data_IF_056017991400
#
_entry.id   IF_056017991400
#
_cell.length_a   1.000
_cell.length_b   1.000
_cell.length_c   1.000
_cell.angle_alpha   90.00
_cell.angle_beta   90.00
_cell.angle_gamma   90.00
#
_symmetry.space_group_name_H-M   'P 1'
#
loop_
_entity.id
_entity.type
_entity.pdbx_description
1 polymer ?
#
# COMPACT_ATOMS: atom_id res chain seq x y z
N UNK A 1 -79.05 -34.46 17.58
CA UNK A 1 -77.57 -35.34 17.23
C UNK A 1 -76.61 -33.84 16.87
N UNK A 2 -75.56 -33.19 17.26
CA UNK A 2 -74.96 -32.27 17.06
C UNK A 2 -73.39 -32.22 16.58
N UNK A 3 -73.29 -32.56 16.07
CA UNK A 3 -71.30 -32.87 15.46
C UNK A 3 -70.68 -31.75 16.21
N UNK A 4 -69.53 -32.34 17.38
CA UNK A 4 -68.51 -31.96 18.00
C UNK A 4 -67.18 -31.70 17.11
N UNK A 5 -67.02 -30.37 17.16
CA UNK A 5 -65.59 -29.79 16.39
C UNK A 5 -64.55 -29.76 17.15
N UNK A 6 -63.49 -30.75 17.15
CA UNK A 6 -62.33 -31.06 17.17
C UNK A 6 -61.86 -29.50 16.86
N UNK A 7 -61.16 -28.47 16.98
CA UNK A 7 -60.28 -27.42 16.91
C UNK A 7 -58.55 -28.42 17.45
N UNK A 8 -58.01 -28.67 16.34
CA UNK A 8 -55.98 -28.67 16.82
C UNK A 8 -55.66 -27.60 16.49
N UNK A 9 -54.92 -27.17 17.67
CA UNK A 9 -54.02 -26.04 17.94
C UNK A 9 -52.98 -26.64 16.92
N UNK A 10 -52.19 -26.01 16.12
CA UNK A 10 -51.03 -26.13 15.73
C UNK A 10 -49.85 -25.61 16.15
N UNK A 11 -48.87 -25.82 16.89
CA UNK A 11 -48.19 -25.00 17.93
C UNK A 11 -46.77 -24.77 16.99
N UNK A 12 -46.41 -23.96 16.08
CA UNK A 12 -45.48 -23.35 15.59
C UNK A 12 -44.38 -23.38 16.21
N UNK A 13 -42.99 -24.23 16.84
CA UNK A 13 -42.04 -23.68 17.64
C UNK A 13 -40.96 -23.25 16.40
N UNK A 14 -41.02 -21.26 16.43
CA UNK A 14 -40.42 -20.70 15.98
C UNK A 14 -38.30 -21.37 16.56
N UNK A 15 -37.74 -21.91 15.67
CA UNK A 15 -36.21 -22.33 16.15
C UNK A 15 -35.53 -20.89 16.07
N UNK A 16 -34.64 -20.43 16.99
CA UNK A 16 -33.52 -18.97 16.38
C UNK A 16 -32.46 -19.64 15.83
N UNK A 17 -32.38 -18.86 14.21
CA UNK A 17 -31.10 -19.12 13.72
C UNK A 17 -30.06 -18.13 14.17
N UNK A 18 -29.27 -18.70 15.28
CA UNK A 18 -28.28 -18.17 15.14
C UNK A 18 -27.41 -17.90 14.15
N UNK A 19 -27.15 -16.47 14.17
CA UNK A 19 -26.12 -16.53 12.81
C UNK A 19 -25.03 -15.80 13.48
N UNK A 20 -23.98 -17.20 13.63
CA UNK A 20 -22.65 -16.74 13.80
C UNK A 20 -21.90 -15.31 13.06
N UNK A 21 -21.17 -14.84 13.42
CA UNK A 21 -20.49 -13.88 13.11
C UNK A 21 -19.09 -14.59 13.17
N UNK A 22 -18.78 -15.35 12.00
CA UNK A 22 -17.51 -16.22 11.88
C UNK A 22 -16.55 -14.70 11.71
N UNK A 23 -15.57 -14.07 12.68
CA UNK A 23 -14.80 -13.76 13.27
C UNK A 23 -13.30 -14.66 11.96
N UNK A 24 -12.88 -13.68 10.89
CA UNK A 24 -12.13 -14.41 10.10
C UNK A 24 -10.84 -14.07 11.30
N UNK A 25 -10.14 -15.12 11.78
CA UNK A 25 -8.90 -14.68 12.34
C UNK A 25 -7.94 -14.56 11.53
N UNK A 26 -7.83 -13.23 11.01
CA UNK A 26 -6.67 -13.15 9.95
C UNK A 26 -5.30 -13.67 10.87
N UNK A 27 -5.01 -14.93 10.20
CA UNK A 27 -3.43 -15.22 10.40
C UNK A 27 -2.22 -14.47 10.30
N UNK A 28 -2.07 -14.02 11.28
CA UNK A 28 -0.33 -12.70 11.16
C UNK A 28 -0.06 -13.18 9.86
N UNK A 29 0.74 -12.47 8.93
CA UNK A 29 1.29 -12.87 7.85
C UNK A 29 2.83 -13.02 8.47
N UNK A 30 3.62 -14.35 8.02
CA UNK A 30 4.31 -14.33 8.19
C UNK A 30 5.80 -13.18 8.10
N UNK A 31 6.37 -12.73 8.89
CA UNK A 31 7.36 -11.88 9.12
C UNK A 31 8.25 -11.53 7.54
N UNK A 32 7.71 -10.37 6.83
CA UNK A 32 8.57 -10.18 5.55
C UNK A 32 9.81 -10.19 5.84
N UNK A 33 10.25 -10.16 4.84
CA UNK A 33 11.94 -10.05 4.91
C UNK A 33 11.73 -8.22 4.59
N UNK A 34 12.87 -8.03 5.63
CA UNK A 34 13.10 -6.64 5.98
C UNK A 34 14.26 -6.30 5.00
N UNK A 35 14.10 -5.19 4.43
CA UNK A 35 15.73 -4.60 3.71
C UNK A 35 16.63 -4.62 4.25
N UNK A 36 17.75 -4.61 3.79
CA UNK A 36 18.74 -4.44 4.47
C UNK A 36 19.14 -2.95 4.53
N UNK A 37 19.90 -2.56 5.39
CA UNK A 37 19.97 -1.00 5.97
C UNK A 37 19.60 -0.85 7.26
N UNK A 38 18.14 -0.44 6.28
CA UNK A 38 16.42 0.54 7.19
C UNK A 38 15.74 -0.43 7.88
N UNK A 39 15.95 -1.84 7.44
CA UNK A 39 15.06 -2.83 8.29
C UNK A 39 13.51 -2.47 7.86
N UNK A 40 13.30 -1.97 6.65
CA UNK A 40 11.74 -1.53 6.05
C UNK A 40 11.06 -3.04 5.64
N UNK A 41 10.20 -3.70 6.02
CA UNK A 41 9.47 -4.27 5.87
C UNK A 41 8.47 -4.02 4.29
N UNK A 42 7.09 -4.64 3.64
CA UNK A 42 6.34 -4.14 3.05
C UNK A 42 4.84 -4.55 3.88
N UNK A 43 4.19 -3.60 4.38
CA UNK A 43 3.08 -3.63 5.10
C UNK A 43 2.09 -3.87 4.67
N UNK A 44 1.33 -4.54 5.72
CA UNK A 44 0.20 -5.57 5.12
C UNK A 44 -0.81 -4.71 4.53
N UNK A 45 -1.50 -4.85 3.70
CA UNK A 45 -2.56 -4.58 3.19
C UNK A 45 -2.69 -3.33 2.42
N UNK A 46 -1.04 -3.21 2.00
CA UNK A 46 -0.73 -1.72 0.93
C UNK A 46 -1.93 -1.47 -0.25
N UNK A 47 -1.55 -2.50 -0.84
CA UNK A 47 -2.90 -2.66 -1.83
C UNK A 47 -3.85 -2.04 -2.04
N UNK A 48 -4.60 -1.91 -0.95
CA UNK A 48 -5.67 -1.45 -0.70
C UNK A 48 -6.02 0.40 -0.27
N UNK A 49 -4.64 1.00 0.04
CA UNK A 49 -4.25 2.10 0.38
C UNK A 49 -4.85 3.12 -0.61
N UNK A 50 -5.02 4.50 -0.53
CA UNK A 50 -5.50 5.41 -1.41
C UNK A 50 -4.25 5.74 -2.20
N UNK A 51 -4.61 6.44 -3.57
CA UNK A 51 -3.68 6.40 -4.60
C UNK A 51 -3.25 7.98 -4.08
N UNK A 52 -2.12 8.26 -4.25
CA UNK A 52 -1.72 9.69 -3.60
C UNK A 52 -0.92 10.36 -5.28
N UNK A 53 -0.76 9.61 -6.28
CA UNK A 53 0.03 9.85 -7.65
C UNK A 53 0.48 8.56 -8.48
N UNK A 54 -0.24 8.67 -9.62
CA UNK A 54 0.18 7.97 -11.21
C UNK A 54 1.49 8.63 -11.20
N UNK A 55 2.77 8.11 -11.98
CA UNK A 55 3.76 8.59 -12.58
C UNK A 55 4.24 8.01 -13.72
N UNK A 56 4.91 8.66 -14.89
CA UNK A 56 5.42 7.65 -15.76
C UNK A 56 6.95 7.99 -15.60
N UNK A 57 7.85 7.06 -15.47
CA UNK A 57 9.22 7.74 -15.39
C UNK A 57 9.27 7.12 -16.37
N UNK A 58 10.49 7.97 -17.98
CA UNK A 58 10.60 7.60 -19.17
C UNK A 58 12.04 6.57 -19.08
N UNK A 59 12.55 6.60 -20.58
CA UNK A 59 13.69 5.80 -20.16
C UNK A 59 15.04 6.56 -19.44
N UNK A 60 15.84 5.26 -18.94
CA UNK A 60 15.88 4.07 -19.86
C UNK A 60 14.88 3.55 -18.92
N UNK A 61 14.02 3.72 -17.72
CA UNK A 61 13.65 1.98 -16.86
C UNK A 61 12.34 2.12 -17.75
N UNK A 62 11.72 3.41 -18.36
CA UNK A 62 10.49 3.21 -18.93
C UNK A 62 9.15 2.26 -17.88
N UNK A 63 8.89 3.29 -17.04
CA UNK A 63 7.76 2.29 -16.02
C UNK A 63 6.95 3.18 -15.90
N UNK A 64 5.90 2.84 -15.89
CA UNK A 64 4.02 3.40 -15.31
C UNK A 64 4.35 3.07 -13.44
N UNK A 65 3.90 3.94 -12.93
CA UNK A 65 4.31 3.92 -11.54
C UNK A 65 2.84 4.56 -11.24
N UNK A 66 2.78 4.05 -9.70
CA UNK A 66 1.60 4.54 -8.71
C UNK A 66 2.14 4.69 -7.59
N UNK A 67 1.99 5.52 -6.76
CA UNK A 67 2.25 5.88 -5.51
C UNK A 67 1.09 5.74 -4.47
N UNK A 68 0.83 5.11 -3.49
CA UNK A 68 -0.20 4.59 -2.50
C UNK A 68 0.35 5.50 -1.63
N UNK A 69 -0.07 5.81 -0.40
CA UNK A 69 -0.19 6.33 0.97
C UNK A 69 -0.98 6.15 1.86
N UNK A 70 -0.42 6.06 3.26
CA UNK A 70 -1.15 5.31 4.42
C UNK A 70 -1.84 6.45 5.18
N UNK A 71 -3.07 6.34 5.37
CA UNK A 71 -4.01 7.78 6.28
C UNK A 71 -2.78 8.79 6.64
N UNK A 72 -1.72 8.85 7.85
CA UNK A 72 -0.89 9.68 7.57
C UNK A 72 -0.43 10.53 6.91
N UNK A 73 -0.06 9.78 5.94
CA UNK A 73 0.94 10.26 4.43
C UNK A 73 -0.37 10.99 3.54
N UNK A 74 -1.68 10.51 3.18
CA UNK A 74 -2.78 11.61 3.02
C UNK A 74 -3.09 12.75 3.57
N UNK A 75 -3.66 12.17 4.52
CA UNK A 75 -3.56 13.52 5.47
C UNK A 75 -2.47 14.86 5.62
N UNK A 76 -1.14 14.20 5.19
CA UNK A 76 -0.24 15.11 5.28
C UNK A 76 0.21 15.91 3.78
N UNK A 77 -0.36 15.16 3.00
CA UNK A 77 -0.36 15.74 1.28
C UNK A 77 -1.50 16.58 1.20
N UNK A 78 -2.79 16.38 1.96
CA UNK A 78 -4.22 17.52 1.71
C UNK A 78 -3.77 18.38 2.72
N UNK A 79 -3.56 18.18 3.69
CA UNK A 79 -3.10 19.71 4.33
C UNK A 79 -1.72 20.63 4.43
N UNK A 80 -1.13 19.87 2.80
CA UNK A 80 0.66 20.75 2.65
C UNK A 80 1.43 20.03 3.68
N UNK A 81 1.14 19.79 4.66
CA UNK A 81 2.25 19.24 5.84
C UNK A 81 3.39 18.79 5.21
N UNK A 82 4.38 19.63 5.55
CA UNK A 82 6.00 19.81 5.42
C UNK A 82 7.00 20.02 6.63
N UNK A 83 7.69 19.02 7.14
CA UNK A 83 8.14 17.94 6.71
C UNK A 83 7.07 16.81 7.26
N UNK A 84 7.02 15.82 6.33
CA UNK A 84 5.93 14.90 6.60
C UNK A 84 6.01 13.99 7.62
N UNK A 85 5.11 13.98 8.86
CA UNK A 85 5.16 13.61 10.19
C UNK A 85 5.61 12.23 10.52
N UNK A 86 5.91 11.36 11.58
CA UNK A 86 6.60 10.21 11.79
C UNK A 86 5.55 9.50 11.66
N UNK A 87 5.45 8.22 11.08
CA UNK A 87 4.40 7.57 10.69
C UNK A 87 3.83 7.72 8.99
N UNK A 88 4.81 8.40 8.31
CA UNK A 88 4.23 8.66 7.46
C UNK A 88 4.69 7.26 6.42
N UNK A 89 3.87 6.73 5.81
CA UNK A 89 4.95 5.18 5.01
C UNK A 89 3.81 5.54 3.27
N UNK A 90 4.88 5.77 2.59
CA UNK A 90 4.51 5.84 0.90
C UNK A 90 5.41 4.33 0.45
N UNK A 91 4.46 3.84 -0.52
CA UNK A 91 4.29 2.69 -0.85
C UNK A 91 4.31 2.85 -2.71
N UNK A 92 5.33 2.97 -3.44
CA UNK A 92 5.65 3.40 -4.71
C UNK A 92 5.53 1.58 -5.67
N UNK A 93 4.39 1.32 -6.48
CA UNK A 93 4.48 0.12 -7.36
C UNK A 93 4.89 0.96 -8.79
N UNK A 94 5.73 -0.31 -9.17
CA UNK A 94 6.13 0.05 -10.73
C UNK A 94 6.07 -0.93 -11.33
N UNK A 95 5.56 -0.89 -13.11
CA UNK A 95 5.36 -1.94 -13.94
C UNK A 95 6.29 -1.18 -15.02
N UNK A 96 6.56 -2.50 -15.94
CA UNK A 96 7.03 -1.84 -17.49
C UNK A 96 5.46 -1.12 -17.63
N UNK A 97 6.40 -0.55 -18.71
CA UNK A 97 5.15 1.00 -19.91
C UNK A 97 5.06 -0.45 -20.91
N UNK A 98 3.77 -0.39 -21.28
CA UNK A 98 3.22 -1.19 -22.69
C UNK A 98 2.07 -0.73 -23.40
N UNK A 99 2.56 -0.72 -24.76
CA UNK A 99 1.07 -0.10 -25.29
C UNK A 99 0.21 -1.03 -25.23
N UNK A 100 -0.86 -0.31 -25.27
CA UNK A 100 -2.20 -1.06 -24.97
C UNK A 100 -2.36 -1.73 -26.47
N UNK A 101 -2.98 -3.36 -26.51
CA UNK A 101 -3.63 -3.74 -27.94
C UNK A 101 -4.56 -3.53 -27.97
N UNK A 102 -5.55 -2.86 -27.16
CA UNK A 102 -6.81 -2.24 -27.53
C UNK A 102 -7.21 -0.97 -27.78
N UNK A 103 -6.44 -0.08 -27.52
CA UNK A 103 -6.33 1.47 -27.83
C UNK A 103 -5.11 1.35 -28.05
N UNK A 104 -5.02 2.16 -29.32
CA UNK A 104 -3.39 2.51 -29.77
C UNK A 104 -3.14 4.18 -28.87
N UNK A 105 -3.70 4.67 -28.60
CA UNK A 105 -2.92 6.17 -28.02
C UNK A 105 -3.12 5.74 -26.53
N UNK A 106 -3.12 4.22 -26.09
CA UNK A 106 -3.00 4.36 -24.31
C UNK A 106 -1.44 3.36 -24.22
N UNK A 107 -1.47 3.48 -22.97
CA UNK A 107 -0.43 2.78 -22.38
C UNK A 107 -1.11 2.20 -21.03
N UNK A 108 -0.46 1.09 -20.57
CA UNK A 108 -0.98 0.37 -20.14
C UNK A 108 0.17 -0.48 -18.80
N UNK A 109 -0.11 -0.35 -17.57
CA UNK A 109 0.77 -1.59 -17.11
C UNK A 109 0.99 -3.36 -17.65
N UNK A 110 2.61 -3.04 -17.76
CA UNK A 110 3.40 -4.53 -18.51
C UNK A 110 3.57 -5.34 -16.58
N UNK A 111 4.87 -5.67 -17.20
CA UNK A 111 5.31 -6.69 -16.04
C UNK A 111 5.26 -6.13 -14.97
N UNK A 112 5.18 -6.49 -13.38
CA UNK A 112 5.46 -5.94 -12.15
C UNK A 112 7.12 -5.56 -12.27
N UNK A 113 7.46 -4.49 -11.91
CA UNK A 113 9.24 -4.65 -12.06
C UNK A 113 9.58 -4.52 -9.97
N UNK A 114 9.19 -3.55 -8.97
CA UNK A 114 9.39 -3.37 -7.99
C UNK A 114 8.15 -2.59 -7.35
N UNK A 115 8.36 -2.85 -5.81
CA UNK A 115 7.65 -2.18 -4.82
C UNK A 115 8.56 -1.56 -4.20
N UNK A 116 8.38 0.02 -3.69
CA UNK A 116 9.15 0.06 -3.19
C UNK A 116 8.84 1.06 -1.83
N UNK A 117 9.61 1.10 -0.57
CA UNK A 117 8.64 1.79 0.45
C UNK A 117 9.13 2.86 0.99
N UNK A 118 8.60 3.94 1.21
CA UNK A 118 9.49 5.12 2.27
C UNK A 118 8.78 5.02 3.88
N UNK A 119 9.06 4.84 4.58
CA UNK A 119 8.85 4.92 6.39
C UNK A 119 9.14 5.97 6.97
N UNK A 120 8.89 6.57 7.48
CA UNK A 120 9.17 7.79 7.84
C UNK A 120 9.04 7.95 9.56
N UNK A 121 10.25 7.86 10.44
CA UNK A 121 10.70 8.04 11.60
C UNK A 121 11.59 8.71 11.99
N UNK A 122 11.52 9.98 12.05
CA UNK A 122 12.95 11.05 12.75
C UNK A 122 13.81 10.21 13.87
N UNK A 123 13.39 9.59 14.70
CA UNK A 123 14.33 8.68 15.36
C UNK A 123 15.19 7.83 15.22
N UNK A 124 14.75 6.96 13.95
CA UNK A 124 15.43 5.62 13.86
C UNK A 124 16.23 5.98 12.17
N UNK A 125 16.06 6.90 11.35
CA UNK A 125 16.82 7.24 10.40
C UNK A 125 16.97 8.62 10.76
N UNK A 126 17.74 9.27 11.64
CA UNK A 126 18.35 10.59 12.24
C UNK A 126 19.23 10.53 10.50
N UNK A 127 20.18 10.09 10.31
CA UNK A 127 21.24 10.01 9.21
C UNK A 127 20.79 10.29 8.00
N UNK A 128 19.56 10.01 7.74
CA UNK A 128 18.38 9.87 6.10
C UNK A 128 17.60 11.00 6.17
N UNK A 129 17.60 12.00 6.98
CA UNK A 129 16.56 12.92 7.00
C UNK A 129 15.10 12.25 7.58
N UNK A 130 14.96 11.28 8.50
CA UNK A 130 14.10 10.30 9.17
C UNK A 130 13.44 9.47 8.17
N UNK A 131 13.83 9.12 7.10
CA UNK A 131 13.73 8.67 5.93
C UNK A 131 14.20 7.22 6.07
N UNK A 132 13.25 5.72 6.17
CA UNK A 132 13.94 4.44 5.95
C UNK A 132 13.64 4.17 4.01
N UNK A 133 14.12 3.44 3.80
CA UNK A 133 14.04 3.02 2.39
C UNK A 133 13.90 1.05 2.38
N UNK A 134 13.04 0.91 1.26
CA UNK A 134 12.92 -0.53 1.40
C UNK A 134 12.42 -1.09 -0.32
N UNK A 135 13.42 -1.61 -0.93
CA UNK A 135 12.83 -1.92 -2.28
C UNK A 135 13.08 -3.33 -2.76
N UNK A 136 12.31 -3.45 -3.21
CA UNK A 136 11.60 -5.17 -3.56
C UNK A 136 11.43 -6.13 -5.00
N UNK A 137 11.59 -6.87 -5.07
CA UNK A 137 11.70 -7.43 -6.05
C UNK A 137 10.80 -8.86 -6.14
N UNK A 138 9.36 -8.82 -6.77
CA UNK A 138 8.71 -10.59 -6.46
C UNK A 138 8.50 -10.93 -4.84
N UNK A 139 8.44 -9.57 -4.47
CA UNK A 139 8.43 -10.06 -2.46
C UNK A 139 9.65 -9.73 -1.26
N UNK A 140 10.68 -9.58 -2.10
CA UNK A 140 12.03 -10.16 -1.50
C UNK A 140 12.53 -8.78 -1.93
N UNK A 141 13.42 -8.43 -0.58
CA UNK A 141 14.17 -7.45 -0.77
C UNK A 141 15.22 -7.53 -1.45
N UNK A 142 15.57 -6.47 -2.29
CA UNK A 142 16.87 -6.36 -3.39
C UNK A 142 18.16 -6.42 -2.29
N UNK A 143 19.59 -6.47 -2.69
CA UNK A 143 20.66 -6.00 -2.39
C UNK A 143 21.02 -5.03 -1.45
N UNK A 144 21.99 -4.90 -0.78
CA UNK A 144 22.41 -4.02 0.11
C UNK A 144 22.78 -2.24 -1.04
N UNK A 145 23.52 -3.10 -2.12
CA UNK A 145 24.54 -1.84 -2.68
C UNK A 145 23.11 -1.10 -3.44
N UNK A 146 21.94 -1.73 -3.46
CA UNK A 146 21.06 -1.22 -4.41
C UNK A 146 20.42 -0.16 -3.47
N UNK A 147 20.23 -0.80 -2.05
CA UNK A 147 19.40 0.01 -1.10
C UNK A 147 20.21 1.18 -0.45
N UNK A 148 21.65 1.31 -0.80
CA UNK A 148 22.66 2.45 -0.47
C UNK A 148 22.21 3.51 -1.25
N UNK A 149 22.09 3.54 -2.67
CA UNK A 149 21.72 4.70 -3.73
C UNK A 149 20.06 5.08 -3.47
N UNK A 150 19.49 4.38 -2.71
CA UNK A 150 18.20 5.32 -2.01
C UNK A 150 17.90 6.67 -1.63
N UNK A 151 18.88 6.77 -0.25
CA UNK A 151 18.48 8.05 0.31
C UNK A 151 19.67 9.28 -0.55
N UNK A 152 20.50 8.39 -1.19
CA UNK A 152 21.62 9.72 -1.97
C UNK A 152 20.72 10.25 -2.89
N UNK A 153 20.00 9.16 -3.87
CA UNK A 153 19.04 9.77 -4.89
C UNK A 153 17.91 11.11 -4.33
N UNK A 154 17.41 10.58 -3.57
CA UNK A 154 16.23 11.37 -2.55
C UNK A 154 16.88 12.66 -1.94
N UNK A 155 17.66 12.62 -1.22
CA UNK A 155 18.77 14.28 -0.85
C UNK A 155 19.38 14.95 -2.32
N UNK A 156 19.98 14.27 -2.81
CA UNK A 156 20.60 15.23 -4.44
C UNK A 156 19.34 15.75 -5.16
N UNK A 157 18.62 15.30 -5.05
CA UNK A 157 16.92 15.91 -5.87
C UNK A 157 15.89 16.53 -5.26
N UNK A 158 15.47 16.39 -4.00
CA UNK A 158 13.96 16.35 -3.70
C UNK A 158 14.37 16.54 -1.94
N UNK A 159 15.51 17.01 -1.27
CA UNK A 159 16.18 17.18 -0.01
C UNK A 159 14.49 18.24 0.61
N UNK A 160 14.47 19.34 -0.13
CA UNK A 160 13.99 20.89 -0.03
C UNK A 160 12.30 20.42 0.29
N UNK A 161 11.87 19.16 -0.37
CA UNK A 161 10.83 18.72 -0.05
C UNK A 161 10.31 17.27 1.05
N UNK A 162 11.51 17.29 1.81
CA UNK A 162 11.50 16.23 2.84
C UNK A 162 11.71 14.94 2.11
N UNK A 163 12.65 15.07 1.29
CA UNK A 163 13.24 13.86 -0.14
C UNK A 163 12.31 12.69 -0.51
N UNK A 164 10.61 13.77 -0.70
CA UNK A 164 9.75 13.04 -1.12
C UNK A 164 9.78 13.37 -2.96
N UNK A 165 9.51 12.70 -3.71
CA UNK A 165 9.50 13.58 -5.31
C UNK A 165 7.99 13.08 -5.55
N UNK A 166 7.38 12.51 -5.15
CA UNK A 166 5.59 12.49 -5.18
C UNK A 166 4.87 14.17 -4.72
N UNK A 167 4.10 14.10 -5.69
CA UNK A 167 3.09 15.74 -5.19
C UNK A 167 1.61 15.13 -5.21
N UNK A 168 1.24 15.66 -5.07
CA UNK A 168 -0.54 14.96 -4.70
C UNK A 168 -0.93 15.13 -5.58
N UNK A 169 -1.60 14.42 -6.54
CA UNK A 169 -2.33 14.54 -7.69
C UNK A 169 -3.59 14.36 -7.09
N UNK A 170 -4.80 15.64 -7.30
CA UNK A 170 -6.28 16.21 -6.93
C UNK A 170 -6.92 14.61 -7.71
#
# INVERSE_FOLDING_TARGET
>A
MKPLILLAAALTVATPIAYGVATAFETPAAPGKTSPIYGVTLPQGYRAWELIAPAHEAAPLDELRAVLGNQTALKAYRDGTLPFPDGTVLVKLAWKHVQSPDFDPASIPGAATTVQVMVKDSKRYIETGGWGYGRFVNGQPVDEAQHRTCHACHEARVKARDYVFTRYAP
#
